data_IF_445113327264
#
_entry.id   IF_445113327264
#
_cell.length_a   1.000
_cell.length_b   1.000
_cell.length_c   1.000
_cell.angle_alpha   90.00
_cell.angle_beta   90.00
_cell.angle_gamma   90.00
#
_symmetry.space_group_name_H-M   'P 1'
#
loop_
_entity.id
_entity.type
_entity.pdbx_description
1 polymer ?
#
# COMPACT_ATOMS: atom_id res chain seq x y z
N UNK A 1 -4.63 -18.04 53.09
CA UNK A 1 -5.83 -18.15 52.25
C UNK A 1 -5.95 -17.01 51.74
N UNK A 2 -5.77 -15.88 52.00
CA UNK A 2 -5.79 -14.34 51.07
C UNK A 2 -5.08 -14.43 50.31
N UNK A 3 -3.73 -14.65 50.48
CA UNK A 3 -2.89 -14.70 49.53
C UNK A 3 -2.46 -15.42 48.14
N UNK A 4 -3.84 -17.16 48.46
CA UNK A 4 -3.36 -17.45 47.23
C UNK A 4 -4.62 -17.39 46.22
N UNK A 5 -5.39 -16.46 46.99
CA UNK A 5 -6.64 -16.48 45.74
C UNK A 5 -5.86 -14.81 44.30
N UNK A 6 -5.14 -13.96 45.46
CA UNK A 6 -4.48 -13.26 44.45
C UNK A 6 -3.86 -13.34 43.64
N UNK A 7 -2.91 -14.74 44.24
CA UNK A 7 -2.16 -15.00 43.14
C UNK A 7 -3.00 -15.85 42.19
N UNK A 8 -4.39 -16.26 42.29
CA UNK A 8 -5.34 -16.93 41.39
C UNK A 8 -6.11 -16.45 40.61
N UNK A 9 -6.38 -15.09 40.89
CA UNK A 9 -7.02 -14.03 39.92
C UNK A 9 -5.95 -13.28 39.55
N UNK A 10 -4.90 -13.30 39.86
CA UNK A 10 -3.66 -12.52 38.54
C UNK A 10 -3.54 -13.04 37.05
N UNK A 11 -3.77 -14.96 37.33
CA UNK A 11 -2.99 -16.25 36.90
C UNK A 11 -4.40 -16.17 35.60
N UNK A 12 -5.57 -16.12 35.79
CA UNK A 12 -6.86 -15.63 34.47
C UNK A 12 -7.05 -14.70 33.96
N UNK A 13 -6.05 -13.65 33.55
CA UNK A 13 -6.59 -12.86 32.72
C UNK A 13 -5.81 -13.26 31.37
N UNK A 14 -6.60 -13.74 29.94
CA UNK A 14 -6.18 -14.42 29.04
C UNK A 14 -5.52 -12.65 27.94
N UNK A 15 -3.75 -12.34 28.78
CA UNK A 15 -3.68 -11.16 28.34
C UNK A 15 -3.24 -11.82 26.72
N UNK A 16 -4.31 -10.99 25.65
CA UNK A 16 -3.56 -11.33 24.33
C UNK A 16 -1.91 -10.86 24.40
N UNK A 17 -1.04 -11.66 24.03
CA UNK A 17 0.57 -11.59 24.30
C UNK A 17 0.82 -10.12 23.45
N UNK A 18 1.20 -8.83 23.92
CA UNK A 18 1.99 -7.53 23.13
C UNK A 18 2.86 -8.07 23.67
N UNK A 19 4.06 -8.33 23.02
CA UNK A 19 5.58 -8.89 23.33
C UNK A 19 5.86 -7.62 23.95
N UNK A 20 7.23 -8.24 24.84
CA UNK A 20 8.02 -7.22 25.52
C UNK A 20 9.10 -6.79 24.23
N UNK A 21 9.33 -5.29 24.01
CA UNK A 21 10.54 -4.97 23.35
C UNK A 21 11.53 -4.83 24.17
N UNK A 22 12.87 -5.49 23.87
CA UNK A 22 14.20 -5.23 24.92
C UNK A 22 14.81 -6.06 23.85
N UNK A 23 15.76 -5.48 22.78
CA UNK A 23 17.20 -5.43 22.49
C UNK A 23 17.57 -6.97 21.62
N UNK A 24 17.43 -7.12 20.85
CA UNK A 24 18.54 -8.40 20.29
C UNK A 24 17.99 -9.22 19.10
N UNK A 25 18.92 -9.16 18.13
CA UNK A 25 18.55 -9.12 16.64
C UNK A 25 18.48 -11.14 16.75
N UNK A 26 17.23 -11.17 16.30
CA UNK A 26 17.43 -11.78 15.39
C UNK A 26 15.82 -12.60 14.19
N UNK A 27 15.53 -12.74 13.32
CA UNK A 27 14.23 -12.48 12.29
C UNK A 27 13.68 -13.59 12.86
N UNK A 28 11.99 -13.61 13.17
CA UNK A 28 10.86 -14.55 12.93
C UNK A 28 9.82 -13.33 12.71
N UNK A 29 8.98 -13.47 11.67
CA UNK A 29 8.08 -12.20 11.53
C UNK A 29 6.16 -13.09 12.35
N UNK A 30 6.27 -12.54 13.38
CA UNK A 30 4.75 -12.46 14.03
C UNK A 30 3.53 -11.62 13.30
N UNK A 31 3.40 -11.58 12.26
CA UNK A 31 2.40 -11.08 11.66
C UNK A 31 0.85 -11.71 11.75
N UNK A 32 0.01 -11.55 12.15
CA UNK A 32 -1.52 -11.82 12.05
C UNK A 32 -1.40 -11.49 10.69
N UNK A 33 -1.75 -12.58 9.96
CA UNK A 33 -1.77 -11.94 8.51
C UNK A 33 -3.08 -11.00 8.21
N UNK A 34 -2.76 -9.90 7.46
CA UNK A 34 -3.35 -9.24 6.90
C UNK A 34 -4.44 -10.24 5.52
N UNK A 35 -5.41 -9.79 5.65
CA UNK A 35 -6.67 -10.42 4.06
C UNK A 35 -6.18 -9.94 3.12
N UNK A 36 -5.31 -8.75 2.46
CA UNK A 36 -4.72 -8.94 1.67
C UNK A 36 -3.96 -9.42 1.77
N UNK A 37 -3.39 -10.53 1.05
CA UNK A 37 -2.50 -11.06 0.61
C UNK A 37 -1.72 -10.27 -0.48
N UNK A 38 -0.48 -9.46 -0.31
CA UNK A 38 0.68 -9.05 -1.02
C UNK A 38 0.61 -9.70 -2.18
N UNK A 39 -0.03 -9.01 -3.38
CA UNK A 39 -0.30 -9.78 -4.64
C UNK A 39 1.30 -10.20 -5.20
N UNK A 40 2.71 -10.63 -4.59
CA UNK A 40 3.37 -11.55 -5.93
C UNK A 40 2.56 -12.32 -6.83
N UNK A 41 2.13 -11.39 -8.12
CA UNK A 41 1.61 -11.90 -9.50
C UNK A 41 2.98 -12.47 -9.76
N UNK A 42 3.91 -13.23 -9.72
CA UNK A 42 4.63 -13.68 -10.43
C UNK A 42 3.98 -14.52 -11.54
N UNK A 43 3.17 -13.35 -12.37
CA UNK A 43 2.69 -14.37 -13.50
C UNK A 43 4.12 -14.29 -14.45
N UNK A 44 3.65 -15.70 -15.01
CA UNK A 44 4.81 -16.27 -16.16
C UNK A 44 4.65 -15.01 -17.63
N UNK A 45 5.08 -13.79 -17.27
CA UNK A 45 4.88 -12.33 -18.34
C UNK A 45 5.46 -13.13 -19.59
N UNK A 46 7.16 -13.36 -19.75
CA UNK A 46 7.26 -13.93 -20.75
C UNK A 46 6.75 -14.53 -22.09
N UNK A 47 5.68 -15.54 -21.74
CA UNK A 47 5.22 -16.37 -22.92
C UNK A 47 3.75 -15.66 -23.24
N UNK A 48 3.30 -15.01 -22.73
CA UNK A 48 2.16 -14.08 -23.07
C UNK A 48 2.69 -12.87 -24.16
N UNK A 49 3.94 -12.24 -23.73
CA UNK A 49 4.72 -10.83 -24.62
C UNK A 49 4.83 -11.86 -25.99
N UNK A 50 4.94 -12.93 -25.65
CA UNK A 50 6.09 -13.90 -27.17
C UNK A 50 4.73 -14.28 -27.83
N UNK A 51 3.25 -14.63 -27.05
CA UNK A 51 2.26 -14.98 -27.90
C UNK A 51 2.06 -13.56 -28.84
N UNK A 52 2.13 -12.55 -28.02
CA UNK A 52 1.54 -10.84 -28.49
C UNK A 52 2.20 -10.83 -29.52
N UNK A 53 3.51 -10.90 -29.55
CA UNK A 53 4.44 -10.27 -30.24
C UNK A 53 4.27 -10.78 -32.15
N UNK A 54 3.77 -11.73 -32.25
CA UNK A 54 3.09 -12.81 -33.12
C UNK A 54 2.50 -12.60 -34.00
N UNK A 55 1.86 -11.86 -33.51
CA UNK A 55 -0.15 -11.43 -33.93
C UNK A 55 0.15 -9.99 -34.54
N UNK A 56 -0.37 -10.14 -35.89
CA UNK A 56 -1.05 -8.36 -36.67
C UNK A 56 -1.75 -7.71 -35.88
N UNK A 57 -2.05 -8.15 -34.34
CA UNK A 57 -3.14 -7.41 -33.49
C UNK A 57 -2.49 -7.36 -31.99
N UNK A 58 -0.82 -7.36 -32.15
CA UNK A 58 0.11 -7.26 -30.77
C UNK A 58 -1.07 -6.35 -29.74
N UNK A 59 -1.56 -4.86 -30.27
CA UNK A 59 -2.47 -4.19 -29.36
C UNK A 59 -3.86 -4.46 -29.15
N UNK A 60 -4.35 -5.42 -29.62
CA UNK A 60 -5.33 -6.34 -28.79
C UNK A 60 -5.28 -7.16 -27.80
N UNK A 61 -6.24 -6.93 -26.76
CA UNK A 61 -6.44 -8.18 -26.22
C UNK A 61 -7.54 -9.35 -26.60
N UNK A 62 -7.04 -10.26 -26.18
CA UNK A 62 -7.97 -11.44 -26.72
C UNK A 62 -9.10 -11.71 -25.57
N UNK A 63 -10.37 -12.22 -26.47
CA UNK A 63 -11.35 -12.30 -25.50
C UNK A 63 -11.20 -13.72 -24.55
N UNK A 64 -10.78 -14.44 -24.70
CA UNK A 64 -10.53 -16.06 -24.10
C UNK A 64 -9.66 -14.69 -22.38
N UNK A 65 -8.74 -14.46 -23.04
CA UNK A 65 -7.96 -13.73 -21.93
C UNK A 65 -8.61 -12.70 -21.21
N UNK A 66 -10.06 -12.14 -21.27
CA UNK A 66 -10.36 -11.23 -20.60
C UNK A 66 -11.23 -12.13 -19.66
N UNK A 67 -11.74 -12.84 -20.41
CA UNK A 67 -13.01 -13.66 -19.39
C UNK A 67 -11.89 -14.80 -18.47
N UNK A 68 -10.88 -15.02 -18.64
CA UNK A 68 -9.67 -15.94 -16.97
C UNK A 68 -9.84 -14.60 -16.56
N UNK A 69 -9.15 -13.73 -16.48
CA UNK A 69 -8.81 -12.53 -15.91
C UNK A 69 -10.10 -12.22 -15.05
N UNK A 70 -11.43 -12.03 -15.16
CA UNK A 70 -12.71 -11.98 -14.95
C UNK A 70 -13.27 -13.10 -14.06
N UNK A 71 -13.02 -14.06 -14.24
CA UNK A 71 -12.89 -15.33 -13.50
C UNK A 71 -11.82 -15.84 -12.28
N UNK A 72 -11.14 -15.09 -12.35
CA UNK A 72 -9.87 -14.84 -11.43
C UNK A 72 -10.10 -13.93 -10.23
N UNK A 73 -10.43 -12.95 -10.73
CA UNK A 73 -11.34 -11.48 -10.27
C UNK A 73 -12.52 -11.87 -9.04
N UNK A 74 -13.39 -12.61 -9.53
CA UNK A 74 -14.21 -13.13 -8.92
C UNK A 74 -14.36 -13.81 -8.04
N UNK A 75 -13.26 -15.20 -8.13
CA UNK A 75 -12.58 -16.06 -6.93
C UNK A 75 -11.73 -15.49 -5.82
N UNK A 76 -11.35 -14.05 -6.07
CA UNK A 76 -10.36 -13.92 -5.16
C UNK A 76 -10.70 -12.77 -4.37
N UNK A 77 -11.92 -11.92 -4.74
CA UNK A 77 -13.07 -10.81 -3.83
C UNK A 77 -13.93 -11.82 -3.35
N UNK A 78 -14.15 -12.36 -2.34
CA UNK A 78 -14.50 -13.01 -1.49
C UNK A 78 -14.74 -12.38 -0.41
N UNK A 79 -14.97 -11.03 -0.58
CA UNK A 79 -15.65 -10.11 0.75
C UNK A 79 -16.90 -10.44 1.10
N UNK A 80 -17.87 -11.17 0.40
CA UNK A 80 -19.25 -11.67 1.53
C UNK A 80 -18.35 -12.55 2.37
N UNK A 81 -17.74 -13.70 1.97
CA UNK A 81 -17.43 -14.28 3.08
C UNK A 81 -16.72 -13.89 4.00
N UNK A 82 -16.09 -13.03 4.05
CA UNK A 82 -14.82 -12.06 5.23
C UNK A 82 -15.80 -11.41 5.84
N UNK A 83 -16.88 -10.50 5.29
CA UNK A 83 -17.68 -9.68 5.98
C UNK A 83 -18.56 -10.69 6.94
N UNK A 84 -19.25 -11.52 5.97
CA UNK A 84 -19.55 -12.49 7.37
C UNK A 84 -19.21 -13.22 8.60
N UNK A 85 -17.45 -13.63 7.99
CA UNK A 85 -16.47 -13.69 8.90
C UNK A 85 -16.23 -12.72 10.20
N UNK A 86 -16.25 -11.52 9.47
CA UNK A 86 -16.51 -10.16 10.73
C UNK A 86 -17.32 -10.19 11.29
N UNK A 87 -19.01 -10.15 10.83
CA UNK A 87 -20.05 -10.44 11.34
C UNK A 87 -19.91 -11.45 12.77
N UNK A 88 -19.69 -12.44 12.88
CA UNK A 88 -19.46 -13.39 13.43
C UNK A 88 -18.25 -13.44 14.71
N UNK A 89 -17.29 -12.50 14.80
CA UNK A 89 -16.68 -12.22 15.55
C UNK A 89 -16.97 -11.34 16.30
N UNK A 90 -17.88 -9.88 15.79
CA UNK A 90 -17.93 -9.09 16.68
C UNK A 90 -19.00 -9.34 17.17
N UNK A 91 -20.12 -10.74 16.75
CA UNK A 91 -21.25 -11.08 17.65
C UNK A 91 -20.82 -11.97 19.12
N UNK A 92 -19.45 -13.25 18.73
CA UNK A 92 -18.75 -13.37 19.92
C UNK A 92 -18.50 -12.53 20.68
N UNK A 93 -17.63 -11.57 20.40
CA UNK A 93 -16.45 -10.72 20.92
C UNK A 93 -18.04 -9.99 21.96
N UNK A 94 -18.87 -9.55 21.42
CA UNK A 94 -20.13 -8.63 22.43
C UNK A 94 -20.59 -9.34 23.52
N UNK A 95 -21.08 -10.84 23.08
CA UNK A 95 -21.24 -11.97 24.12
C UNK A 95 -20.20 -12.22 24.83
N UNK A 96 -18.88 -12.15 24.49
CA UNK A 96 -18.04 -12.62 25.87
C UNK A 96 -17.42 -11.33 26.64
N UNK A 97 -18.05 -10.04 26.00
CA UNK A 97 -18.18 -8.58 27.24
C UNK A 97 -19.22 -8.64 28.27
N UNK A 98 -20.55 -9.19 27.70
CA UNK A 98 -21.95 -9.32 28.34
C UNK A 98 -21.45 -10.27 29.64
N UNK A 99 -21.05 -11.65 29.16
CA UNK A 99 -20.47 -12.33 30.10
C UNK A 99 -19.80 -12.12 31.85
N UNK A 100 -18.44 -11.32 31.02
CA UNK A 100 -17.70 -10.63 31.81
C UNK A 100 -18.18 -9.63 32.64
N UNK A 101 -18.97 -8.84 31.86
CA UNK A 101 -19.81 -7.65 32.77
C UNK A 101 -20.80 -8.83 33.72
N UNK A 102 -21.71 -9.71 33.87
CA UNK A 102 -22.81 -10.36 34.40
C UNK A 102 -21.60 -11.36 35.69
N UNK A 103 -20.47 -11.72 35.32
CA UNK A 103 -19.54 -12.68 36.20
C UNK A 103 -18.86 -11.25 37.62
N UNK A 104 -18.90 -10.03 36.77
CA UNK A 104 -18.25 -9.19 37.58
C UNK A 104 -19.41 -8.56 39.00
N UNK A 105 -20.32 -8.46 38.19
CA UNK A 105 -21.61 -8.21 38.68
C UNK A 105 -21.80 -9.32 40.07
N UNK A 106 -21.69 -10.27 39.87
CA UNK A 106 -22.20 -11.62 41.12
C UNK A 106 -21.13 -11.60 41.73
N UNK A 107 -19.37 -11.30 41.30
CA UNK A 107 -18.80 -11.17 42.58
C UNK A 107 -18.82 -10.00 43.33
N UNK A 108 -19.45 -8.99 43.15
CA UNK A 108 -19.34 -7.98 43.90
C UNK A 108 -20.66 -8.07 44.71
N UNK A 109 -21.36 -8.61 43.91
CA UNK A 109 -22.70 -8.83 45.09
C UNK A 109 -22.17 -9.93 46.33
N UNK A 110 -21.55 -10.88 45.83
CA UNK A 110 -20.99 -12.16 46.70
C UNK A 110 -20.13 -11.59 47.65
N UNK A 111 -18.94 -10.48 47.55
CA UNK A 111 -18.34 -9.94 48.56
C UNK A 111 -19.41 -9.27 49.60
N UNK A 112 -20.29 -8.19 48.91
CA UNK A 112 -21.09 -7.59 49.95
C UNK A 112 -21.55 -8.34 50.75
N UNK A 113 -22.16 -9.65 50.39
CA UNK A 113 -22.57 -10.93 51.40
C UNK A 113 -21.79 -11.24 52.03
N UNK A 114 -20.78 -11.14 51.93
CA UNK A 114 -19.39 -12.28 53.12
C UNK A 114 -19.05 -11.26 53.71
N UNK A 115 -18.81 -9.61 53.56
CA UNK A 115 -18.53 -8.47 54.38
C UNK A 115 -19.58 -7.86 55.17
N UNK A 116 -21.27 -8.30 55.14
CA UNK A 116 -22.13 -7.95 55.85
C UNK A 116 -22.23 -9.49 56.84
N UNK A 117 -21.91 -10.34 56.51
CA UNK A 117 -21.91 -11.94 57.83
C UNK A 117 -20.49 -11.29 58.46
N UNK A 118 -19.19 -10.81 58.26
CA UNK A 118 -18.01 -10.80 58.57
C UNK A 118 -18.85 -10.08 60.22
N UNK A 119 -19.40 -8.72 59.60
CA UNK A 119 -19.85 -7.49 60.51
C UNK A 119 -20.66 -8.16 61.58
N UNK A 120 -21.41 -8.74 61.08
CA UNK A 120 -22.17 -9.57 62.08
C UNK A 120 -21.78 -10.76 62.84
N UNK A 121 -20.93 -11.16 62.73
CA UNK A 121 -20.19 -12.02 63.42
C UNK A 121 -19.18 -11.39 64.88
N UNK A 122 -18.25 -10.37 64.08
CA UNK A 122 -17.85 -9.67 64.61
C UNK A 122 -18.62 -9.11 66.16
N UNK A 123 -19.97 -8.14 65.68
CA UNK A 123 -20.88 -7.92 66.28
C UNK A 123 -21.04 -8.36 67.67
N UNK A 124 -22.13 -9.72 67.15
CA UNK A 124 -22.16 -10.84 68.07
C UNK A 124 -20.86 -11.81 68.76
N UNK A 125 -20.00 -11.77 68.06
CA UNK A 125 -18.99 -12.40 68.84
C UNK A 125 -17.92 -11.40 70.11
N UNK A 126 -18.27 -10.69 69.78
CA UNK A 126 -17.61 -9.39 70.63
C UNK A 126 -18.50 -8.76 71.45
N UNK A 127 -19.80 -8.60 71.16
CA UNK A 127 -20.86 -8.18 72.02
C UNK A 127 -21.57 -9.17 72.96
N UNK A 128 -21.12 -10.09 72.48
CA UNK A 128 -22.01 -11.25 73.21
C UNK A 128 -21.35 -12.48 74.26
N UNK A 129 -20.02 -12.59 73.74
CA UNK A 129 -18.97 -13.36 74.46
C UNK A 129 -18.14 -12.50 75.72
N UNK A 130 -17.29 -11.56 74.64
CA UNK A 130 -16.44 -10.58 75.95
C UNK A 130 -16.96 -9.72 76.96
N UNK A 131 -18.18 -9.37 76.64
CA UNK A 131 -18.55 -8.18 77.36
C UNK A 131 -19.54 -9.23 78.24
N UNK A 132 -19.80 -10.30 78.28
CA UNK A 132 -20.67 -10.97 79.66
C UNK A 132 -19.48 -11.72 80.33
N UNK A 133 -18.65 -11.94 79.86
CA UNK A 133 -17.17 -12.47 80.63
C UNK A 133 -16.94 -11.41 81.34
N UNK A 134 -16.53 -10.03 81.17
CA UNK A 134 -15.83 -9.14 81.70
C UNK A 134 -17.14 -8.30 82.96
N UNK A 135 -18.36 -8.47 82.38
CA UNK A 135 -19.43 -8.13 83.43
C UNK A 135 -19.32 -9.25 83.87
N UNK A 136 -19.48 -10.66 84.12
CA UNK A 136 -19.32 -11.96 85.23
C UNK A 136 -18.04 -11.73 85.91
N UNK A 137 -17.03 -11.41 85.79
CA UNK A 137 -15.86 -11.15 86.46
C UNK A 137 -15.95 -9.89 87.28
N UNK A 138 -16.65 -8.60 87.16
CA UNK A 138 -16.80 -7.60 87.49
C UNK A 138 -17.84 -7.71 88.55
N UNK A 139 -18.96 -8.28 88.50
CA UNK A 139 -19.96 -8.44 89.43
C UNK A 139 -19.14 -9.45 90.10
N UNK A 140 -18.49 -10.86 90.45
CA UNK A 140 -17.86 -11.18 91.70
C UNK A 140 -17.18 -10.72 92.12
N UNK A 141 -16.13 -9.64 91.43
CA UNK A 141 -15.38 -8.75 92.30
C UNK A 141 -16.09 -8.10 93.00
N UNK A 142 -17.02 -7.26 92.72
CA UNK A 142 -17.92 -6.36 93.59
C UNK A 142 -18.68 -7.12 94.60
N UNK A 143 -19.09 -8.29 94.17
CA UNK A 143 -19.93 -9.31 95.46
C UNK A 143 -18.54 -9.26 96.66
N UNK A 144 -17.74 -10.30 96.46
CA UNK A 144 -16.70 -9.93 97.32
C UNK A 144 -16.09 -8.34 98.26
N UNK A 145 -15.96 -7.65 97.71
CA UNK A 145 -16.14 -6.03 98.45
C UNK A 145 -17.36 -5.79 98.63
N UNK A 146 -18.68 -6.25 98.04
CA UNK A 146 -19.74 -5.75 98.81
C UNK A 146 -19.22 -6.77 100.86
N UNK A 147 -19.17 -8.27 100.25
CA UNK A 147 -19.32 -9.00 101.69
C UNK A 147 -18.31 -8.65 102.84
N UNK A 148 -16.74 -7.96 102.13
CA UNK A 148 -15.75 -7.38 102.93
C UNK A 148 -16.16 -6.30 103.74
N UNK A 149 -16.93 -5.67 102.91
CA UNK A 149 -17.05 -4.02 103.68
C UNK A 149 -18.21 -4.43 104.66
N UNK A 150 -19.42 -4.96 104.41
CA UNK A 150 -20.32 -5.66 105.19
C UNK A 150 -19.86 -6.16 106.56
N UNK A 151 -18.84 -6.88 106.55
CA UNK A 151 -18.33 -7.34 107.50
C UNK A 151 -17.55 -5.80 108.76
N UNK A 152 -16.97 -5.31 107.88
CA UNK A 152 -16.24 -4.48 108.81
C UNK A 152 -16.96 -3.35 109.16
N UNK A 153 -17.73 -2.93 108.73
CA UNK A 153 -19.16 -2.13 109.39
C UNK A 153 -19.64 -2.48 110.30
N UNK A 154 -20.32 -4.21 110.26
CA UNK A 154 -20.86 -4.64 111.37
C UNK A 154 -19.86 -4.45 112.44
N UNK A 155 -18.42 -4.77 112.65
CA UNK A 155 -17.97 -4.91 113.61
C UNK A 155 -17.29 -3.35 114.05
N UNK A 156 -17.40 -2.35 113.02
CA UNK A 156 -17.53 -0.76 113.48
C UNK A 156 -18.46 -0.49 114.26
N UNK A 157 -19.41 -0.62 114.04
CA UNK A 157 -20.80 -0.63 114.78
C UNK A 157 -20.86 -1.28 116.06
N UNK A 158 -20.42 -2.14 116.38
CA UNK A 158 -20.42 -2.71 117.20
C UNK A 158 -19.65 -2.48 118.96
N UNK A 159 -18.63 -2.13 117.73
CA UNK A 159 -17.37 -1.05 118.93
C UNK A 159 -18.19 0.20 119.23
N UNK A 160 -19.30 0.50 119.08
CA UNK A 160 -19.95 2.08 119.03
C UNK A 160 -20.66 1.76 120.57
N UNK A 161 -21.60 0.97 120.72
CA UNK A 161 -22.06 0.50 122.19
C UNK A 161 -23.39 1.51 122.07
N UNK A 162 -24.02 1.29 120.68
CA UNK A 162 -25.41 1.82 120.37
C UNK A 162 -26.36 0.77 121.08
N UNK A 163 -27.81 1.24 121.22
CA UNK A 163 -28.51 0.19 121.85
C UNK A 163 -29.06 -0.74 120.59
N UNK A 164 -29.68 -1.35 121.18
CA UNK A 164 -30.13 -3.09 120.28
C UNK A 164 -30.77 -2.83 118.94
N UNK A 165 -31.87 -1.92 119.19
CA UNK A 165 -32.87 -1.21 118.03
C UNK A 165 -32.33 -0.50 116.99
N UNK A 166 -30.76 0.43 117.39
CA UNK A 166 -30.08 0.98 117.19
C UNK A 166 -29.32 0.86 116.24
N UNK A 167 -28.76 -0.28 116.63
CA UNK A 167 -27.57 -1.38 115.89
C UNK A 167 -27.88 -1.98 114.72
N UNK A 168 -29.67 -2.17 115.15
CA UNK A 168 -30.02 -3.03 113.70
C UNK A 168 -30.72 -2.12 112.79
N UNK A 169 -30.81 -1.01 113.08
CA UNK A 169 -31.32 0.00 112.19
C UNK A 169 -30.36 0.31 111.20
N UNK A 170 -29.16 1.01 112.14
CA UNK A 170 -27.80 1.30 111.47
C UNK A 170 -26.98 -0.04 110.86
N UNK A 171 -27.47 -1.15 110.67
CA UNK A 171 -26.76 -2.22 110.17
C UNK A 171 -27.76 -2.69 108.77
N UNK A 172 -28.76 -2.15 108.80
CA UNK A 172 -30.23 -2.74 107.84
C UNK A 172 -29.67 -1.36 106.76
N UNK A 173 -29.18 0.31 107.45
CA UNK A 173 -28.95 1.16 106.31
C UNK A 173 -27.72 0.88 105.66
N UNK A 174 -26.53 0.63 106.74
CA UNK A 174 -25.30 0.23 106.15
C UNK A 174 -25.48 -0.82 104.74
N UNK A 175 -26.05 -2.17 105.06
CA UNK A 175 -26.53 -3.15 104.11
C UNK A 175 -27.36 -2.32 102.69
N UNK A 176 -28.14 -1.75 103.01
CA UNK A 176 -28.83 -1.10 101.83
C UNK A 176 -27.40 -0.11 101.23
N UNK A 177 -26.69 0.68 101.78
CA UNK A 177 -26.01 1.76 101.15
C UNK A 177 -25.05 0.96 99.95
N UNK A 178 -24.45 -0.16 100.94
CA UNK A 178 -23.03 -1.46 100.36
C UNK A 178 -24.08 -1.70 99.14
N UNK A 179 -25.17 -2.13 99.16
CA UNK A 179 -26.13 -2.50 97.91
C UNK A 179 -26.11 -1.65 97.36
N UNK A 180 -26.53 -0.56 97.53
CA UNK A 180 -26.58 0.60 96.24
C UNK A 180 -25.13 1.21 95.55
N UNK A 181 -24.29 0.93 96.52
CA UNK A 181 -23.07 0.81 96.42
C UNK A 181 -22.34 -0.19 94.89
N UNK A 182 -23.02 -1.02 95.11
CA UNK A 182 -22.42 -2.32 94.52
C UNK A 182 -23.01 -2.24 92.91
N UNK A 183 -24.65 -1.94 93.20
CA UNK A 183 -25.64 -2.07 92.21
C UNK A 183 -24.69 -0.69 90.76
N UNK A 184 -24.92 0.55 91.58
CA UNK A 184 -24.40 1.69 91.14
C UNK A 184 -22.56 1.14 90.02
N UNK A 185 -22.16 0.78 90.76
CA UNK A 185 -20.76 0.57 90.34
C UNK A 185 -20.98 -0.84 89.07
N UNK A 186 -21.65 -2.00 89.13
CA UNK A 186 -22.01 -2.78 88.24
C UNK A 186 -22.79 -2.20 87.03
N UNK A 187 -23.83 -1.09 87.22
CA UNK A 187 -24.83 -0.45 86.14
C UNK A 187 -23.16 0.94 85.74
N UNK A 188 -22.32 1.04 86.22
CA UNK A 188 -21.76 2.29 85.68
C UNK A 188 -20.77 1.65 84.85
N UNK A 189 -20.23 0.31 85.15
CA UNK A 189 -19.26 -0.88 84.21
C UNK A 189 -19.95 -1.08 83.19
N UNK A 190 -21.42 -1.65 83.15
CA UNK A 190 -21.88 -2.37 81.96
C UNK A 190 -22.13 -1.39 81.48
N UNK A 191 -22.68 0.39 81.56
CA UNK A 191 -22.29 1.50 81.14
C UNK A 191 -21.26 1.72 80.23
N UNK A 192 -20.32 1.04 80.67
CA UNK A 192 -18.43 1.73 80.39
C UNK A 192 -18.48 0.49 79.50
N UNK A 193 -19.06 -0.28 79.39
CA UNK A 193 -18.59 -1.68 78.07
C UNK A 193 -19.51 -1.81 77.10
N UNK A 194 -20.63 -1.13 77.45
CA UNK A 194 -21.71 -0.28 76.22
C UNK A 194 -21.06 0.65 75.36
N UNK A 195 -20.34 1.37 76.31
CA UNK A 195 -19.50 2.73 75.45
C UNK A 195 -18.51 2.64 74.55
N UNK A 196 -17.96 1.52 75.22
CA UNK A 196 -16.56 0.74 74.48
C UNK A 196 -16.80 -0.07 73.12
N UNK A 197 -18.16 -0.54 73.31
CA UNK A 197 -18.46 -1.26 72.15
C UNK A 197 -19.17 -0.49 70.89
N UNK A 198 -19.52 0.70 71.38
CA UNK A 198 -20.25 1.42 70.64
C UNK A 198 -18.72 2.37 69.97
N UNK A 199 -17.48 2.48 70.50
CA UNK A 199 -16.94 3.18 69.86
C UNK A 199 -16.04 2.31 68.56
N UNK A 200 -16.04 1.18 69.23
CA UNK A 200 -15.38 -0.26 68.40
C UNK A 200 -15.87 -0.39 67.45
N UNK A 201 -17.42 -0.45 67.45
CA UNK A 201 -18.48 -0.15 66.19
C UNK A 201 -18.30 0.59 65.17
N UNK A 202 -18.06 2.19 65.65
CA UNK A 202 -17.57 3.29 64.45
C UNK A 202 -16.55 3.13 64.00
N UNK A 203 -15.40 2.44 64.63
CA UNK A 203 -14.10 2.81 64.02
C UNK A 203 -14.18 1.22 63.21
N UNK A 204 -14.67 0.36 63.67
CA UNK A 204 -14.78 -1.03 62.21
C UNK A 204 -15.69 -0.23 61.25
N UNK A 205 -16.70 0.59 61.23
CA UNK A 205 -17.72 0.77 59.93
C UNK A 205 -17.02 1.87 59.46
N UNK A 206 -16.55 2.85 59.90
CA UNK A 206 -15.17 3.86 59.46
C UNK A 206 -14.40 3.31 58.33
N UNK A 207 -13.79 2.13 59.24
CA UNK A 207 -12.26 1.65 58.03
C UNK A 207 -12.75 0.79 57.36
N UNK A 208 -14.26 -0.12 57.21
CA UNK A 208 -14.71 -0.72 55.98
C UNK A 208 -15.59 0.57 54.94
N UNK A 209 -15.67 1.73 55.49
CA UNK A 209 -15.83 2.49 54.60
C UNK A 209 -15.09 3.38 53.97
N UNK A 210 -13.59 3.46 54.57
CA UNK A 210 -12.49 4.07 54.12
C UNK A 210 -12.40 2.44 52.92
N UNK A 211 -12.24 1.20 53.19
CA UNK A 211 -11.67 0.47 52.20
C UNK A 211 -12.92 0.59 51.04
N UNK A 212 -14.29 0.15 51.06
CA UNK A 212 -14.96 0.71 50.15
C UNK A 212 -14.44 1.70 49.18
N UNK A 213 -14.31 2.91 49.65
CA UNK A 213 -14.09 4.07 49.43
C UNK A 213 -12.37 3.65 48.32
N UNK A 214 -11.67 3.01 48.75
CA UNK A 214 -10.29 2.85 48.04
C UNK A 214 -10.42 1.69 47.16
N UNK A 215 -11.40 0.74 46.86
CA UNK A 215 -11.62 -0.22 46.34
C UNK A 215 -12.66 0.60 45.15
N UNK A 216 -13.78 1.54 44.96
CA UNK A 216 -13.90 2.49 44.24
C UNK A 216 -13.48 3.11 43.14
N UNK A 217 -12.52 3.75 44.13
CA UNK A 217 -11.51 4.93 43.17
C UNK A 217 -10.61 3.84 42.69
N UNK A 218 -10.30 2.90 43.04
CA UNK A 218 -9.08 1.75 42.13
C UNK A 218 -9.75 1.38 41.40
N UNK A 219 -11.10 0.98 41.08
CA UNK A 219 -11.94 0.17 39.74
C UNK A 219 -11.84 1.92 39.20
N UNK A 220 -12.73 2.62 39.55
CA UNK A 220 -12.45 3.88 38.48
C UNK A 220 -11.09 4.18 37.83
N UNK A 221 -10.57 4.12 38.12
CA UNK A 221 -8.90 4.22 37.75
C UNK A 221 -8.59 3.09 36.78
N UNK A 222 -9.42 2.03 37.32
CA UNK A 222 -8.63 1.36 36.22
C UNK A 222 -10.07 0.96 34.75
N UNK A 223 -11.17 1.26 35.46
CA UNK A 223 -11.98 1.61 33.72
C UNK A 223 -11.42 2.72 33.07
N UNK A 224 -11.20 4.04 33.54
CA UNK A 224 -10.63 4.58 32.90
C UNK A 224 -9.33 4.50 32.21
N UNK A 225 -8.61 3.82 32.96
CA UNK A 225 -7.07 3.23 31.95
C UNK A 225 -7.42 2.21 30.99
N UNK A 226 -8.37 1.62 31.01
CA UNK A 226 -8.92 0.51 29.73
C UNK A 226 -10.01 1.54 28.68
N UNK A 227 -10.73 2.20 28.93
CA UNK A 227 -11.37 3.41 27.92
C UNK A 227 -9.71 4.19 27.41
N UNK A 228 -8.90 4.62 27.86
CA UNK A 228 -8.07 5.25 27.49
C UNK A 228 -7.58 3.90 25.55
N UNK A 229 -6.69 2.77 26.88
CA UNK A 229 -6.09 1.54 26.02
C UNK A 229 -7.38 1.66 24.73
N UNK A 230 -8.39 1.73 24.65
CA UNK A 230 -9.53 0.89 23.78
C UNK A 230 -9.55 2.24 22.73
N UNK A 231 -9.59 3.78 23.39
CA UNK A 231 -9.56 5.46 22.31
C UNK A 231 -8.00 4.43 21.50
N UNK A 232 -6.84 4.93 22.01
CA UNK A 232 -5.46 4.32 21.65
C UNK A 232 -5.61 3.23 21.08
N UNK A 233 -6.12 2.02 21.06
CA UNK A 233 -6.16 0.68 20.23
C UNK A 233 -6.82 1.19 18.98
N UNK A 234 -8.20 1.96 19.08
CA UNK A 234 -8.96 2.60 17.56
C UNK A 234 -8.32 3.61 16.71
N UNK A 235 -7.49 4.06 17.63
CA UNK A 235 -6.71 5.49 16.59
C UNK A 235 -5.78 4.78 15.92
N UNK A 236 -4.74 3.52 16.48
CA UNK A 236 -4.13 3.17 15.77
C UNK A 236 -4.47 1.56 14.53
N UNK A 237 -5.94 1.50 15.28
CA UNK A 237 -6.59 1.15 13.67
C UNK A 237 -6.48 1.89 12.68
N UNK A 238 -7.19 3.17 12.74
CA UNK A 238 -7.92 3.45 12.01
C UNK A 238 -6.41 4.38 11.03
N UNK A 239 -5.48 4.83 11.92
CA UNK A 239 -3.87 4.77 11.19
C UNK A 239 -3.65 3.93 9.91
N UNK A 240 -3.59 2.50 10.49
CA UNK A 240 -3.25 1.26 9.93
C UNK A 240 -4.51 0.87 9.16
N UNK A 241 -5.68 1.44 8.72
CA UNK A 241 -6.47 1.08 7.90
C UNK A 241 -6.14 2.26 6.65
N UNK A 242 -5.89 3.69 6.70
CA UNK A 242 -5.31 4.44 6.37
C UNK A 242 -3.98 4.24 5.52
N UNK A 243 -3.08 3.55 6.00
CA UNK A 243 -1.91 3.66 5.75
C UNK A 243 -2.39 2.30 4.50
N UNK A 244 -3.01 1.20 4.94
CA UNK A 244 -3.19 -0.14 3.90
C UNK A 244 -3.84 0.14 2.61
N UNK A 245 -4.95 1.60 2.78
CA UNK A 245 -6.13 2.00 1.76
C UNK A 245 -4.60 2.54 1.04
N UNK A 246 -4.11 3.90 1.37
CA UNK A 246 -3.07 4.71 0.37
C UNK A 246 -2.19 3.51 -0.22
N UNK A 247 -1.70 2.40 0.48
CA UNK A 247 -0.49 1.51 -0.19
C UNK A 247 -1.30 0.85 -1.37
N UNK A 248 -2.13 0.56 -1.26
CA UNK A 248 -3.48 -0.25 -2.19
C UNK A 248 -3.56 0.89 -3.07
N UNK A 249 -3.91 1.93 -3.31
CA UNK A 249 -4.24 3.29 -4.05
C UNK A 249 -2.72 3.60 -5.25
N UNK A 250 -1.79 3.54 -4.59
CA UNK A 250 -0.39 4.10 -4.92
C UNK A 250 0.17 2.64 -5.53
N UNK A 251 0.11 1.59 -5.01
CA UNK A 251 0.27 0.20 -5.89
C UNK A 251 -0.56 0.24 -7.17
N UNK A 252 -2.00 0.71 -7.28
CA UNK A 252 -3.02 0.18 -8.40
C UNK A 252 -2.56 1.82 -9.71
N UNK A 253 -1.94 3.02 -9.02
CA UNK A 253 -1.33 4.23 -9.78
C UNK A 253 -0.21 3.71 -10.59
N UNK A 254 0.50 2.94 -9.56
CA UNK A 254 1.99 2.75 -10.19
C UNK A 254 1.30 1.18 -11.20
N UNK A 255 0.74 0.70 -11.05
CA UNK A 255 0.27 -0.64 -12.00
C UNK A 255 -0.24 0.34 -13.01
N UNK A 256 -0.91 1.39 -13.49
CA UNK A 256 -1.61 1.96 -13.97
C UNK A 256 -0.38 2.59 -15.24
N UNK A 257 0.50 2.99 -14.30
CA UNK A 257 1.46 3.52 -14.97
C UNK A 257 2.28 3.02 -15.79
N UNK A 258 2.74 2.51 -15.06
CA UNK A 258 3.60 0.93 -15.98
C UNK A 258 3.25 0.37 -17.11
N UNK A 259 2.30 0.15 -16.92
CA UNK A 259 0.69 -0.76 -18.40
C UNK A 259 1.30 0.26 -19.50
N UNK A 260 0.84 1.59 -18.82
CA UNK A 260 0.51 3.22 -19.78
C UNK A 260 1.74 2.92 -20.61
N UNK A 261 3.09 3.20 -19.84
CA UNK A 261 4.41 2.88 -20.54
C UNK A 261 4.44 1.90 -21.30
N UNK A 262 4.28 0.76 -21.45
CA UNK A 262 4.61 -0.69 -21.85
C UNK A 262 3.63 -0.48 -22.84
N UNK A 263 2.26 0.16 -23.10
CA UNK A 263 1.93 -0.03 -24.22
C UNK A 263 2.34 0.88 -25.20
N UNK A 264 2.94 2.12 -24.67
CA UNK A 264 3.20 2.88 -25.48
C UNK A 264 4.80 2.50 -26.39
N UNK A 265 5.44 2.01 -25.39
CA UNK A 265 6.89 1.17 -26.14
C UNK A 265 6.50 0.04 -27.08
N UNK A 266 5.36 -0.81 -26.77
CA UNK A 266 5.17 -1.48 -27.63
C UNK A 266 4.57 -1.24 -29.19
N UNK A 267 3.58 0.04 -28.68
CA UNK A 267 3.02 1.00 -29.83
C UNK A 267 3.83 1.61 -30.70
N UNK A 268 5.33 2.10 -30.24
CA UNK A 268 6.13 2.80 -31.14
C UNK A 268 7.19 1.83 -31.49
N UNK A 269 7.36 0.59 -31.01
CA UNK A 269 8.07 -0.83 -31.65
C UNK A 269 7.58 -0.91 -32.80
N UNK A 270 6.41 -1.11 -32.65
CA UNK A 270 5.24 -1.59 -33.72
C UNK A 270 5.16 -0.73 -35.24
N UNK A 271 5.08 0.58 -34.70
CA UNK A 271 5.38 2.00 -36.31
C UNK A 271 6.88 1.51 -36.49
N UNK A 272 7.86 1.81 -35.44
CA UNK A 272 8.78 1.68 -35.78
C UNK A 272 9.13 0.40 -37.20
N UNK A 273 8.79 -0.90 -36.76
CA UNK A 273 8.92 -1.77 -37.57
C UNK A 273 8.17 -1.52 -38.94
N UNK A 274 6.98 -1.54 -38.58
CA UNK A 274 6.34 -1.12 -40.24
C UNK A 274 6.72 0.00 -40.92
N UNK A 275 7.51 1.20 -40.01
CA UNK A 275 8.09 2.24 -40.93
C UNK A 275 9.50 1.82 -41.90
N UNK A 276 10.27 0.70 -41.01
CA UNK A 276 11.37 -0.07 -41.88
C UNK A 276 10.82 -0.94 -43.11
N UNK A 277 9.87 -1.89 -42.68
CA UNK A 277 9.51 -2.36 -43.86
C UNK A 277 8.59 -1.72 -45.22
N UNK A 278 8.25 -0.77 -44.82
CA UNK A 278 7.88 0.43 -45.67
C UNK A 278 9.09 0.74 -46.54
N UNK A 279 10.05 1.24 -45.82
CA UNK A 279 11.59 1.64 -46.27
C UNK A 279 11.79 0.92 -47.26
N UNK A 280 12.27 -0.49 -47.04
CA UNK A 280 12.64 -1.35 -47.50
C UNK A 280 11.67 -1.93 -48.51
N UNK A 281 10.14 -2.04 -48.94
CA UNK A 281 9.95 -2.49 -49.82
C UNK A 281 9.80 -1.26 -50.81
N UNK A 282 9.93 0.30 -50.45
CA UNK A 282 10.15 1.02 -51.26
C UNK A 282 11.66 1.24 -51.93
N UNK A 283 12.29 1.18 -51.36
CA UNK A 283 13.90 0.97 -52.22
C UNK A 283 13.88 -0.20 -52.68
N UNK A 284 13.22 -1.64 -52.56
CA UNK A 284 12.90 -2.51 -53.09
C UNK A 284 12.93 -2.25 -54.70
N UNK A 285 11.49 -1.76 -54.80
CA UNK A 285 10.29 -1.19 -56.02
C UNK A 285 11.44 -0.70 -56.77
N UNK A 286 12.06 0.71 -56.55
CA UNK A 286 12.86 1.20 -56.68
C UNK A 286 14.14 0.42 -57.97
N UNK A 287 14.59 -0.15 -56.59
CA UNK A 287 15.85 -1.09 -57.24
C UNK A 287 15.02 -1.94 -58.73
N UNK A 288 14.29 -2.33 -58.40
CA UNK A 288 13.29 -3.36 -59.53
C UNK A 288 13.08 -2.54 -60.47
N UNK A 289 12.79 -1.40 -60.69
CA UNK A 289 12.83 -0.45 -61.83
C UNK A 289 13.89 -0.03 -62.66
N UNK A 290 14.91 0.29 -61.91
CA UNK A 290 16.35 0.69 -62.36
C UNK A 290 16.87 -0.35 -62.75
N UNK A 291 16.76 -1.66 -62.47
CA UNK A 291 17.29 -3.41 -63.08
C UNK A 291 16.54 -2.93 -64.43
N UNK A 292 15.46 -2.85 -64.05
CA UNK A 292 14.50 -3.50 -65.44
C UNK A 292 14.87 -2.38 -66.49
N UNK A 293 14.99 -0.92 -66.23
CA UNK A 293 15.52 0.20 -67.38
C UNK A 293 17.17 -0.60 -67.27
N UNK A 294 17.86 -0.42 -66.87
CA UNK A 294 19.55 -0.70 -67.23
C UNK A 294 19.25 -2.00 -68.18
N UNK A 295 18.45 -3.15 -68.19
CA UNK A 295 18.41 -4.52 -69.10
C UNK A 295 17.80 -4.36 -70.37
N UNK A 296 16.89 -2.95 -70.30
CA UNK A 296 16.37 -2.67 -71.85
C UNK A 296 16.93 -1.37 -72.30
N UNK A 297 17.67 -0.88 -71.77
CA UNK A 297 19.07 0.23 -72.45
C UNK A 297 19.75 -0.49 -73.74
N UNK A 298 20.34 -1.70 -73.40
CA UNK A 298 21.53 -2.24 -74.36
C UNK A 298 20.35 -2.22 -75.85
N UNK A 299 18.93 -2.48 -75.51
CA UNK A 299 18.12 -2.88 -76.88
C UNK A 299 17.63 -1.64 -77.55
N UNK A 300 17.57 -0.75 -76.77
CA UNK A 300 17.15 0.31 -77.46
C UNK A 300 18.49 1.57 -78.20
N UNK A 301 19.62 1.31 -77.61
CA UNK A 301 20.81 1.83 -77.78
C UNK A 301 21.51 1.22 -79.28
N UNK A 302 21.14 -0.51 -79.43
CA UNK A 302 21.42 -1.06 -80.86
C UNK A 302 20.28 -0.49 -81.60
N UNK A 303 18.86 -0.48 -81.00
CA UNK A 303 18.42 0.15 -82.41
C UNK A 303 18.50 1.52 -83.30
N UNK A 304 18.97 2.39 -82.44
CA UNK A 304 19.33 3.88 -82.56
C UNK A 304 20.82 3.97 -83.17
N UNK A 305 21.62 3.24 -82.65
CA UNK A 305 23.19 2.49 -83.83
C UNK A 305 22.82 2.03 -84.98
N UNK A 306 21.83 1.27 -85.35
CA UNK A 306 21.30 0.45 -86.45
C UNK A 306 20.80 1.66 -87.18
N UNK A 307 20.07 2.91 -86.53
CA UNK A 307 19.68 3.41 -87.53
C UNK A 307 20.60 4.34 -88.30
N UNK A 308 21.74 4.75 -87.17
CA UNK A 308 22.64 5.53 -87.68
C UNK A 308 23.90 5.06 -88.47
N UNK A 309 24.09 3.73 -88.41
CA UNK A 309 24.35 3.01 -89.39
C UNK A 309 23.55 2.54 -91.00
N UNK A 310 22.35 3.25 -90.91
CA UNK A 310 21.27 3.33 -91.66
C UNK A 310 22.17 4.47 -92.78
N UNK A 311 21.93 4.97 -92.36
CA UNK A 311 22.34 7.09 -92.61
C UNK A 311 23.89 6.79 -93.50
N UNK A 312 24.68 6.28 -92.52
CA UNK A 312 25.96 6.01 -92.87
C UNK A 312 26.00 4.65 -94.00
N UNK A 313 25.75 4.26 -94.45
CA UNK A 313 25.23 3.50 -95.49
C UNK A 313 24.92 4.05 -96.81
N UNK A 314 23.54 4.98 -96.55
CA UNK A 314 23.29 5.96 -97.45
C UNK A 314 24.00 7.08 -97.45
N UNK A 315 24.89 7.38 -97.13
CA UNK A 315 25.94 8.34 -97.24
C UNK A 315 27.54 7.85 -98.03
N UNK A 316 27.54 6.74 -97.77
CA UNK A 316 28.90 5.97 -98.65
C UNK A 316 27.88 5.82 -99.77
N UNK A 317 26.84 5.46 -100.21
CA UNK A 317 26.23 5.04 -101.48
C UNK A 317 25.97 6.56 -101.89
N UNK A 318 25.71 7.77 -101.16
CA UNK A 318 25.51 8.67 -102.25
C UNK A 318 27.22 9.05 -102.67
N UNK A 319 28.24 9.28 -102.22
CA UNK A 319 29.21 9.51 -102.08
C UNK A 319 30.33 8.69 -103.28
N UNK A 320 29.87 7.03 -103.09
CA UNK A 320 30.48 6.48 -104.45
C UNK A 320 29.76 7.00 -105.69
N UNK A 321 28.60 7.18 -105.81
CA UNK A 321 27.66 7.47 -107.11
C UNK A 321 28.23 8.71 -107.01
N UNK A 322 28.93 10.21 -106.53
CA UNK A 322 29.37 11.62 -106.72
C UNK A 322 31.06 10.80 -107.14
N UNK A 323 31.20 10.16 -106.52
CA UNK A 323 32.71 10.13 -107.17
C UNK A 323 32.76 8.75 -108.48
N UNK A 324 32.39 7.99 -108.79
CA UNK A 324 31.59 7.69 -110.14
C UNK A 324 31.44 8.64 -111.27
N UNK A 325 30.78 9.40 -110.71
CA UNK A 325 30.70 10.55 -111.91
C UNK A 325 31.43 11.61 -112.14
N UNK A 326 32.35 11.68 -111.05
CA UNK A 326 33.52 13.17 -111.21
C UNK A 326 34.86 12.51 -111.69
N UNK A 327 34.62 10.79 -111.45
CA UNK A 327 35.89 10.30 -111.84
C UNK A 327 35.47 9.98 -113.56
N UNK A 328 34.57 10.18 -113.86
CA UNK A 328 33.85 9.93 -115.38
C UNK A 328 34.04 11.18 -116.14
N UNK A 329 33.93 12.30 -115.47
CA UNK A 329 34.36 13.79 -115.80
C UNK A 329 35.81 13.67 -116.26
N UNK A 330 36.64 13.34 -115.28
CA UNK A 330 38.19 13.63 -114.97
C UNK A 330 38.70 12.82 -116.50
N UNK A 331 37.96 12.14 -116.17
CA UNK A 331 38.89 10.63 -117.23
C UNK A 331 38.23 11.44 -119.04
N UNK A 332 37.21 12.16 -119.28
CA UNK A 332 36.74 12.81 -120.55
C UNK A 332 37.76 14.25 -121.04
N UNK A 333 38.34 15.13 -119.91
CA UNK A 333 39.15 15.51 -120.16
C UNK A 333 40.70 15.94 -119.71
N UNK A 334 40.87 14.59 -119.27
CA UNK A 334 42.55 14.07 -119.32
C UNK A 334 43.27 13.72 -120.43
N UNK A 335 44.17 13.91 -121.27
CA UNK A 335 45.03 12.48 -121.64
C UNK A 335 45.26 11.49 -121.44
N UNK A 336 45.18 10.28 -122.70
CA UNK A 336 45.19 9.06 -122.06
C UNK A 336 46.32 8.50 -121.43
N UNK A 337 47.68 9.27 -121.23
CA UNK A 337 48.64 9.00 -120.44
C UNK A 337 48.67 8.81 -119.03
N UNK A 338 47.80 10.13 -118.44
CA UNK A 338 47.61 10.44 -117.37
C UNK A 338 46.27 9.52 -116.56
N UNK A 339 45.35 8.97 -117.07
CA UNK A 339 43.99 8.30 -117.19
C UNK A 339 44.66 7.54 -116.07
N UNK A 340 45.54 6.80 -115.80
CA UNK A 340 46.27 5.74 -114.80
C UNK A 340 46.60 6.42 -113.32
N UNK A 341 47.30 7.60 -113.26
CA UNK A 341 47.85 7.84 -112.13
C UNK A 341 46.37 9.06 -111.46
N UNK A 342 45.71 9.37 -112.74
CA UNK A 342 44.15 10.03 -111.89
C UNK A 342 43.56 8.95 -111.18
N UNK A 343 43.41 8.00 -111.86
CA UNK A 343 42.35 6.73 -111.17
C UNK A 343 42.93 6.15 -110.07
N UNK A 344 44.15 6.44 -109.54
CA UNK A 344 44.65 5.94 -108.33
C UNK A 344 44.81 6.92 -107.50
N UNK A 345 45.25 8.08 -107.54
CA UNK A 345 45.06 9.68 -107.00
C UNK A 345 43.44 9.65 -106.59
N UNK A 346 42.36 9.35 -107.35
CA UNK A 346 40.61 9.31 -107.24
C UNK A 346 40.45 8.14 -106.17
N UNK A 347 40.74 7.10 -106.87
CA UNK A 347 40.30 5.89 -105.51
C UNK A 347 40.95 6.04 -104.02
N UNK A 348 42.06 7.04 -103.61
CA UNK A 348 43.23 7.36 -102.14
C UNK A 348 42.44 8.18 -101.79
N UNK A 349 41.91 9.62 -102.91
CA UNK A 349 41.04 10.28 -101.90
C UNK A 349 39.61 9.72 -101.73
N UNK A 350 38.97 8.57 -102.55
CA UNK A 350 37.76 8.11 -102.26
C UNK A 350 38.14 7.26 -100.44
N UNK A 351 39.05 6.95 -100.66
CA UNK A 351 39.18 5.25 -99.94
C UNK A 351 39.28 6.37 -98.04
N UNK A 352 39.81 8.06 -98.22
CA UNK A 352 40.44 8.90 -97.34
C UNK A 352 39.24 9.18 -96.94
N UNK A 353 37.93 9.67 -97.71
CA UNK A 353 36.95 10.14 -97.31
C UNK A 353 35.96 9.77 -97.05
N UNK A 354 35.87 7.95 -97.19
CA UNK A 354 35.03 7.28 -96.57
C UNK A 354 35.84 6.85 -95.46
N UNK A 355 37.26 6.81 -95.00
CA UNK A 355 37.54 7.02 -93.94
C UNK A 355 36.95 7.67 -92.79
N UNK A 356 36.89 9.20 -93.32
CA UNK A 356 36.99 10.05 -92.64
C UNK A 356 34.83 9.91 -91.87
N UNK A 357 34.04 9.54 -92.62
CA UNK A 357 32.67 9.22 -92.91
C UNK A 357 32.55 8.52 -91.52
N UNK A 358 33.58 7.45 -92.22
CA UNK A 358 33.88 6.35 -90.82
C UNK A 358 33.84 6.47 -89.60
N UNK A 359 35.23 7.18 -89.32
CA UNK A 359 35.28 7.73 -87.80
C UNK A 359 33.98 8.63 -87.34
N UNK A 360 33.45 9.69 -88.40
CA UNK A 360 32.70 10.69 -87.71
C UNK A 360 31.29 9.60 -87.53
N UNK A 361 30.81 8.93 -88.52
CA UNK A 361 29.53 8.17 -87.65
C UNK A 361 30.19 7.08 -86.34
N UNK A 362 31.20 6.52 -86.61
CA UNK A 362 31.66 5.84 -85.32
C UNK A 362 31.81 6.38 -84.04
N UNK A 363 32.38 7.57 -84.22
CA UNK A 363 32.30 8.93 -83.26
C UNK A 363 30.80 9.31 -82.76
N UNK A 364 29.68 9.20 -83.73
CA UNK A 364 28.57 10.09 -83.38
C UNK A 364 27.92 8.43 -82.64
N UNK A 365 27.81 7.31 -83.01
CA UNK A 365 27.75 6.24 -82.10
C UNK A 365 28.56 6.06 -80.78
N UNK A 366 29.15 6.53 -80.69
CA UNK A 366 30.19 6.40 -79.27
C UNK A 366 29.48 7.62 -78.28
N UNK A 367 29.53 8.85 -78.88
CA UNK A 367 28.81 10.03 -78.31
C UNK A 367 27.73 9.60 -77.80
N UNK A 368 26.75 9.50 -78.91
CA UNK A 368 25.30 9.11 -78.24
C UNK A 368 25.25 7.67 -77.66
N UNK A 369 26.08 6.77 -77.41
CA UNK A 369 26.11 5.34 -76.30
C UNK A 369 26.43 6.07 -75.28
N UNK A 370 27.44 6.71 -75.05
CA UNK A 370 27.97 7.65 -73.52
C UNK A 370 26.99 8.24 -72.96
N UNK A 371 26.52 9.16 -74.40
CA UNK A 371 25.40 10.69 -73.53
C UNK A 371 24.25 9.64 -72.68
N UNK A 372 23.84 8.93 -73.80
CA UNK A 372 22.67 8.24 -73.03
C UNK A 372 22.91 6.86 -71.74
N UNK A 373 23.70 6.11 -71.80
CA UNK A 373 23.88 5.62 -70.65
C UNK A 373 24.46 6.36 -69.27
N UNK A 374 25.11 7.37 -69.46
CA UNK A 374 24.99 8.85 -68.28
C UNK A 374 24.12 9.21 -68.00
N UNK A 375 22.97 9.65 -69.15
CA UNK A 375 22.06 10.71 -68.49
C UNK A 375 21.03 9.13 -67.67
N UNK A 376 21.06 8.03 -68.33
CA UNK A 376 20.09 7.12 -67.20
C UNK A 376 20.72 6.70 -66.00
N UNK A 377 22.26 6.57 -65.76
CA UNK A 377 22.92 6.29 -64.56
C UNK A 377 22.52 7.81 -63.79
N UNK A 378 22.86 8.54 -64.29
CA UNK A 378 22.63 10.07 -63.69
C UNK A 378 20.98 10.46 -62.95
N UNK A 379 20.09 10.40 -63.97
CA UNK A 379 18.66 10.00 -63.52
C UNK A 379 18.66 9.00 -62.35
N UNK A 380 18.97 7.88 -62.51
CA UNK A 380 18.68 6.95 -61.76
C UNK A 380 19.51 6.93 -60.29
N UNK A 381 20.25 7.61 -60.03
CA UNK A 381 21.13 7.95 -59.14
C UNK A 381 20.07 9.63 -58.51
N UNK A 382 19.43 10.04 -59.02
CA UNK A 382 19.07 11.08 -58.70
C UNK A 382 17.49 10.94 -57.87
N UNK A 383 16.89 10.17 -58.75
CA UNK A 383 15.44 9.56 -58.20
C UNK A 383 15.74 8.29 -56.76
N UNK A 384 16.91 8.07 -56.75
CA UNK A 384 17.11 7.03 -55.51
C UNK A 384 17.52 7.73 -54.44
N UNK A 385 18.25 9.24 -54.68
CA UNK A 385 18.84 10.23 -53.64
C UNK A 385 17.66 11.26 -53.13
N UNK A 386 16.51 11.30 -53.79
CA UNK A 386 15.73 11.97 -53.52
C UNK A 386 14.42 10.29 -53.10
N UNK A 387 14.11 9.46 -53.10
CA UNK A 387 13.64 8.74 -52.17
C UNK A 387 14.13 8.48 -51.19
N UNK A 388 15.11 8.30 -51.02
CA UNK A 388 16.11 8.48 -49.74
C UNK A 388 15.82 9.36 -48.46
N UNK A 389 16.23 10.34 -49.37
CA UNK A 389 16.00 11.74 -48.64
C UNK A 389 14.32 11.84 -47.84
N UNK A 390 13.23 11.19 -48.81
CA UNK A 390 11.74 11.56 -48.63
C UNK A 390 11.30 10.25 -47.51
N UNK A 391 12.25 8.93 -47.24
CA UNK A 391 11.93 7.68 -46.42
C UNK A 391 12.85 8.36 -44.82
N UNK A 392 13.44 9.51 -44.95
CA UNK A 392 14.66 9.73 -44.09
C UNK A 392 13.58 10.78 -43.46
N UNK A 393 13.01 11.56 -44.51
CA UNK A 393 12.57 12.43 -43.29
C UNK A 393 11.01 11.75 -42.79
N UNK A 394 10.36 11.18 -43.63
CA UNK A 394 8.96 10.21 -43.03
C UNK A 394 9.47 9.47 -41.85
N UNK A 395 10.46 8.93 -41.31
CA UNK A 395 11.48 8.42 -40.05
C UNK A 395 11.23 9.38 -39.25
N UNK A 396 12.24 10.78 -39.59
CA UNK A 396 12.31 11.07 -38.40
C UNK A 396 11.04 12.07 -37.90
N UNK A 397 10.42 12.16 -39.03
CA UNK A 397 8.62 13.09 -38.41
C UNK A 397 8.50 11.58 -37.74
N UNK A 398 8.11 10.56 -37.95
CA UNK A 398 7.62 9.26 -37.17
C UNK A 398 8.71 9.43 -35.60
N UNK A 399 9.69 9.38 -35.01
CA UNK A 399 10.52 9.49 -34.37
C UNK A 399 10.02 10.62 -33.70
N UNK A 400 10.27 11.85 -33.94
CA UNK A 400 9.04 13.49 -33.22
C UNK A 400 8.51 12.74 -32.82
N UNK A 401 7.29 12.31 -33.35
CA UNK A 401 5.79 12.29 -32.87
C UNK A 401 6.17 11.12 -31.76
N UNK A 402 6.91 10.21 -31.19
CA UNK A 402 6.82 9.08 -30.76
C UNK A 402 7.36 10.24 -28.94
N UNK A 403 8.68 10.93 -29.65
CA UNK A 403 8.88 11.28 -28.64
C UNK A 403 7.53 12.62 -27.84
N UNK A 404 7.53 13.16 -28.61
CA UNK A 404 6.38 14.13 -28.36
C UNK A 404 5.03 13.18 -27.47
N UNK A 405 4.60 12.24 -27.72
CA UNK A 405 3.95 11.24 -27.34
C UNK A 405 4.81 10.70 -25.67
N UNK A 406 5.61 10.31 -25.97
CA UNK A 406 6.14 10.08 -24.67
C UNK A 406 6.51 10.67 -23.75
N UNK A 407 6.99 12.53 -24.28
CA UNK A 407 6.95 13.63 -23.53
C UNK A 407 5.59 13.56 -22.65
N UNK A 408 4.23 13.93 -23.71
CA UNK A 408 3.09 13.66 -23.09
C UNK A 408 2.63 13.01 -21.86
N UNK A 409 2.93 11.38 -22.13
CA UNK A 409 2.23 10.35 -21.20
C UNK A 409 3.72 11.06 -19.51
N UNK A 410 4.89 11.17 -19.86
CA UNK A 410 5.65 11.57 -18.63
C UNK A 410 5.20 12.76 -18.05
N UNK A 411 4.58 13.73 -18.67
CA UNK A 411 4.01 15.18 -17.92
C UNK A 411 2.81 14.48 -17.38
N UNK A 412 1.89 13.72 -17.75
CA UNK A 412 0.64 13.15 -16.99
C UNK A 412 0.87 12.43 -15.80
N UNK A 413 1.59 11.04 -16.11
CA UNK A 413 2.08 10.60 -15.14
C UNK A 413 2.66 11.31 -13.70
N UNK A 414 3.77 12.28 -13.92
CA UNK A 414 4.38 13.48 -12.89
C UNK A 414 3.32 14.24 -12.46
N UNK A 415 2.38 14.79 -13.17
CA UNK A 415 1.64 15.66 -12.63
C UNK A 415 0.38 14.18 -11.97
N UNK A 416 -0.24 13.64 -12.19
CA UNK A 416 -0.47 12.31 -11.20
C UNK A 416 0.40 12.29 -10.11
N UNK A 417 1.22 11.73 -10.04
CA UNK A 417 2.10 11.69 -8.92
C UNK A 417 2.14 12.97 -7.81
N UNK A 418 1.93 14.40 -8.35
CA UNK A 418 2.46 15.31 -8.00
C UNK A 418 1.20 15.33 -7.12
N UNK A 419 -0.08 14.92 -8.10
CA UNK A 419 -1.43 15.65 -6.63
C UNK A 419 -2.05 14.35 -5.97
N UNK A 420 -1.68 12.97 -6.45
CA UNK A 420 -1.31 11.63 -4.97
C UNK A 420 -0.65 12.16 -4.53
N UNK A 421 0.47 12.68 -3.82
CA UNK A 421 1.48 13.12 -3.42
C UNK A 421 0.88 14.44 -2.23
N UNK A 422 0.07 14.89 -2.78
CA UNK A 422 -0.20 16.47 -1.81
C UNK A 422 -1.55 16.00 -1.51
N UNK A 423 -2.04 15.10 -1.80
CA UNK A 423 -3.48 14.51 -1.35
C UNK A 423 -3.00 13.64 -0.08
N UNK A 424 -1.92 12.71 -0.18
CA UNK A 424 -1.25 12.29 1.24
C UNK A 424 -1.08 12.83 2.30
N UNK A 425 -0.10 14.51 1.61
CA UNK A 425 -0.12 14.98 2.55
C UNK A 425 -1.34 15.77 3.64
N UNK A 426 -2.44 16.17 2.51
CA UNK A 426 -3.23 16.62 3.30
C UNK A 426 -4.21 16.01 4.06
N UNK A 427 -4.42 14.43 3.57
CA UNK A 427 -5.09 13.42 4.39
C UNK A 427 -4.24 13.04 5.98
N UNK A 428 -3.15 13.13 5.59
CA UNK A 428 -1.95 13.15 7.07
C UNK A 428 -2.23 14.70 7.89
N UNK A 429 -2.39 15.50 7.68
CA UNK A 429 -2.66 16.78 8.33
C UNK A 429 -3.77 16.78 8.71
N UNK A 430 -5.09 16.25 7.86
CA UNK A 430 -6.67 16.01 8.10
C UNK A 430 -6.52 15.44 9.44
N UNK A 431 -5.57 14.13 9.44
CA UNK A 431 -6.35 13.32 10.37
C UNK A 431 -4.96 13.46 11.60
N UNK A 432 -4.12 14.31 11.90
CA UNK A 432 -3.59 14.30 12.59
C UNK A 432 -4.02 15.99 13.34
N UNK A 433 -4.79 16.91 12.79
CA UNK A 433 -5.53 18.15 13.31
C UNK A 433 -6.90 16.97 14.02
N UNK A 434 -7.42 16.03 13.34
CA UNK A 434 -8.24 15.40 14.05
C UNK A 434 -8.01 14.81 15.30
N UNK A 435 -7.16 14.15 15.10
CA UNK A 435 -6.37 13.81 16.89
C UNK A 435 -5.87 15.11 17.74
N UNK A 436 -5.63 16.18 17.60
CA UNK A 436 -5.86 17.15 18.29
C UNK A 436 -6.96 17.72 18.70
N UNK A 437 -7.86 17.55 17.33
CA UNK A 437 -9.72 18.08 17.95
C UNK A 437 -10.31 17.07 18.80
N UNK A 438 -9.95 15.88 18.81
CA UNK A 438 -10.34 14.80 20.03
C UNK A 438 -10.17 14.67 21.13
N UNK A 439 -8.64 15.22 21.58
CA UNK A 439 -8.45 15.45 22.58
C UNK A 439 -8.52 16.49 23.49
N UNK A 440 -9.10 17.75 23.14
CA UNK A 440 -9.26 19.08 23.31
C UNK A 440 -10.98 18.99 23.68
N UNK A 441 -11.33 17.81 23.04
CA UNK A 441 -12.81 17.91 23.06
C UNK A 441 -12.09 16.63 24.96
N UNK A 442 -12.18 15.83 24.79
CA UNK A 442 -12.00 15.09 25.67
C UNK A 442 -11.65 15.79 27.23
N UNK A 443 -10.66 17.05 27.02
CA UNK A 443 -9.95 17.50 28.27
C UNK A 443 -11.55 19.15 28.48
N UNK A 444 -11.99 19.56 28.04
CA UNK A 444 -13.32 20.02 28.09
C UNK A 444 -14.20 20.07 29.07
N UNK A 445 -14.47 18.10 28.82
CA UNK A 445 -15.69 17.40 29.99
C UNK A 445 -14.98 17.63 30.68
N UNK A 446 -13.59 17.34 31.50
CA UNK A 446 -13.40 16.96 32.40
C UNK A 446 -12.94 18.00 33.39
N UNK A 447 -13.23 19.26 32.82
CA UNK A 447 -13.06 20.55 33.04
C UNK A 447 -14.07 21.13 34.05
N UNK A 448 -15.28 21.40 33.30
CA UNK A 448 -16.93 21.81 34.28
C UNK A 448 -17.25 20.81 34.91
N UNK A 449 -16.75 19.32 35.71
CA UNK A 449 -16.80 18.94 36.93
C UNK A 449 -16.14 19.30 38.06
N UNK A 450 -15.72 20.35 38.97
CA UNK A 450 -15.53 21.28 39.81
C UNK A 450 -16.35 22.55 40.44
#
# INVERSE_FOLDING_TARGET
MEQALVFQFLQNRTLIPVGNISDGSDAYSTRPASPISSVKLERNFKDDMATLKKSKFSTLRSAKLISREQEEYNKENNMYEQMNGYKRLRQMHHKEMQQLEERCAAEIELLRLRLDKELDQLVAGYAKTRQAHEMRCFSNSQLKEYRHNKELAKSSLKERGLSRSAYESAVKDVKAQLTRQRTNAETAFEAKLRAELETELVRYRRAQLSMMHSNEKRLDEEDLNVLERQMDNRHAMLLRHHEATRDVEVAQLKETQTMRKRHQIIQHEAESSNQTEYTRRKTEDLRKRHATQSRQQPRELKLKEAQIRKQFRQAVKTQTRQFKLYQTQLMQAAPKEEHKEIATQLKEKQKHRIALLTSQYEYQIESMVQEKTGKLESWQEEEARLLHERLAKELDELKEYQEKQKAQLENTIDKKQRESRSRATAERHAAEERQLAGDASGNSSHTTAL
#
